data_IF_591548960042
#
_entry.id   IF_591548960042
#
_cell.length_a   1.000
_cell.length_b   1.000
_cell.length_c   1.000
_cell.angle_alpha   90.00
_cell.angle_beta   90.00
_cell.angle_gamma   90.00
#
_symmetry.space_group_name_H-M   'P 1'
#
loop_
_entity.id
_entity.type
_entity.pdbx_description
1 polymer ?
#
# COMPACT_ATOMS: atom_id res chain seq x y z
N UNK A 1 3.47 -19.72 -3.95
CA UNK A 1 3.58 -18.19 -4.51
C UNK A 1 3.63 -19.21 -6.07
N UNK A 2 3.02 -17.92 -7.18
CA UNK A 2 3.20 -18.79 -8.24
C UNK A 2 4.79 -18.36 -9.37
N UNK A 3 5.24 -19.11 -10.09
CA UNK A 3 6.34 -18.78 -10.56
C UNK A 3 6.50 -17.03 -10.97
N UNK A 4 5.87 -16.75 -12.02
CA UNK A 4 5.62 -15.36 -12.43
C UNK A 4 6.18 -14.45 -11.69
N UNK A 5 5.53 -14.40 -10.45
CA UNK A 5 6.06 -13.08 -9.14
C UNK A 5 7.45 -13.48 -8.84
N UNK A 6 8.01 -14.64 -8.92
CA UNK A 6 9.34 -14.64 -8.69
C UNK A 6 10.39 -14.09 -10.12
N UNK A 7 10.50 -14.55 -10.90
CA UNK A 7 11.03 -13.76 -12.47
C UNK A 7 10.64 -12.65 -12.64
N UNK A 8 9.19 -11.72 -12.53
CA UNK A 8 9.13 -10.47 -13.03
C UNK A 8 8.51 -9.28 -11.49
N UNK A 9 8.87 -10.44 -10.28
CA UNK A 9 7.99 -9.15 -9.15
C UNK A 9 6.55 -9.62 -8.42
N UNK A 10 6.07 -8.63 -7.93
CA UNK A 10 4.53 -8.48 -7.99
C UNK A 10 4.22 -7.54 -8.44
N UNK A 11 3.76 -7.45 -9.34
CA UNK A 11 2.70 -6.23 -9.76
C UNK A 11 1.18 -5.83 -8.74
N UNK A 12 1.11 -4.82 -8.38
CA UNK A 12 0.00 -4.46 -7.35
C UNK A 12 -0.97 -3.94 -8.24
N UNK A 13 -2.24 -3.97 -7.59
CA UNK A 13 -3.06 -3.10 -8.48
C UNK A 13 -2.66 -1.63 -7.59
N UNK A 14 -3.62 -0.44 -8.42
CA UNK A 14 -3.94 0.86 -8.07
C UNK A 14 -4.03 0.83 -6.25
N UNK A 15 -5.20 0.08 -5.68
CA UNK A 15 -5.56 -0.13 -4.64
C UNK A 15 -6.69 0.28 -4.16
N UNK A 16 -7.40 -0.08 -3.25
CA UNK A 16 -8.96 -0.03 -2.65
C UNK A 16 -8.68 0.12 -1.05
N UNK A 17 -8.95 1.92 -1.12
CA UNK A 17 -9.79 2.11 0.50
C UNK A 17 -10.44 1.32 1.31
N UNK A 18 -10.18 0.11 2.02
CA UNK A 18 -10.58 -0.36 2.80
C UNK A 18 -9.94 0.23 4.46
N UNK A 19 -11.65 -0.23 5.23
CA UNK A 19 -11.32 0.01 6.86
C UNK A 19 -11.09 -1.64 7.58
N UNK A 20 -10.00 -1.60 8.10
CA UNK A 20 -9.46 -2.69 8.65
C UNK A 20 -9.54 -2.10 10.27
N UNK A 21 -10.11 -2.64 11.27
CA UNK A 21 -10.20 -2.43 12.48
C UNK A 21 -10.83 -1.04 12.89
N UNK A 22 -11.20 -0.48 12.02
CA UNK A 22 -11.60 0.93 12.47
C UNK A 22 -10.34 2.04 11.43
N UNK A 23 -9.52 1.44 11.56
CA UNK A 23 -8.41 2.25 10.34
C UNK A 23 -8.86 2.37 9.14
N UNK A 24 -8.27 3.44 8.14
CA UNK A 24 -8.33 3.56 6.67
C UNK A 24 -7.03 2.97 6.30
N UNK A 25 -7.27 2.13 5.56
CA UNK A 25 -6.22 1.13 4.80
C UNK A 25 -6.08 1.25 3.03
N UNK A 26 -4.65 1.35 2.49
CA UNK A 26 -5.31 0.82 1.05
C UNK A 26 -5.01 -0.92 0.43
N UNK A 27 -6.06 -0.96 0.58
CA UNK A 27 -6.12 -2.91 0.37
C UNK A 27 -5.98 -3.13 -1.61
N UNK A 28 -4.21 -3.67 -1.67
CA UNK A 28 -3.87 -4.06 -2.86
C UNK A 28 -4.00 -5.77 -2.96
N UNK A 29 -4.20 -5.86 -4.11
CA UNK A 29 -3.89 -7.21 -4.31
C UNK A 29 -2.66 -7.07 -5.89
N UNK A 30 -1.92 -8.54 -5.80
CA UNK A 30 -1.16 -8.75 -6.83
C UNK A 30 -1.48 -9.42 -8.15
N UNK A 31 -1.90 -8.76 -9.24
CA UNK A 31 -2.32 -9.31 -10.13
C UNK A 31 -2.11 -10.60 -10.92
N UNK A 32 -0.55 -10.92 -10.82
CA UNK A 32 0.11 -11.94 -11.14
C UNK A 32 -0.28 -13.20 -9.99
N UNK A 33 0.12 -13.29 -8.93
CA UNK A 33 -0.09 -14.03 -7.41
C UNK A 33 -1.58 -13.93 -7.02
N UNK A 34 -2.05 -13.15 -6.65
CA UNK A 34 -3.12 -12.68 -6.18
C UNK A 34 -3.18 -12.54 -4.77
N UNK A 35 -1.33 -12.78 -4.45
CA UNK A 35 -1.33 -12.07 -2.85
C UNK A 35 -1.74 -10.87 -2.80
N UNK A 36 -2.39 -10.32 -1.23
CA UNK A 36 -2.84 -9.35 -0.75
C UNK A 36 -1.76 -8.75 0.25
N UNK A 37 -1.64 -7.17 0.40
CA UNK A 37 -1.63 -6.85 1.33
C UNK A 37 -2.27 -5.05 1.79
N UNK A 38 -2.10 -4.90 3.14
CA UNK A 38 -2.42 -3.67 3.43
C UNK A 38 -1.93 -2.48 3.73
N UNK A 39 -1.75 -1.35 2.90
CA UNK A 39 -0.56 0.04 3.67
C UNK A 39 -1.72 0.85 4.29
N UNK A 40 -1.23 0.96 5.87
CA UNK A 40 -1.31 2.38 5.76
C UNK A 40 -1.52 3.31 5.09
N UNK A 41 -2.48 4.84 5.32
CA UNK A 41 -2.67 5.75 4.83
C UNK A 41 -1.94 6.82 5.99
N UNK A 42 -0.73 6.56 6.04
CA UNK A 42 0.15 7.89 6.46
C UNK A 42 -0.62 8.99 5.68
N UNK A 43 -1.45 10.03 7.07
CA UNK A 43 -1.95 11.15 6.42
C UNK A 43 -0.56 11.98 6.81
N UNK A 44 -0.49 13.04 5.37
CA UNK A 44 0.72 13.41 4.82
C UNK A 44 1.20 14.72 6.70
N UNK A 45 2.50 13.79 6.93
CA UNK A 45 2.82 14.87 8.18
C UNK A 45 2.84 16.24 7.91
N UNK A 46 1.93 16.69 8.98
CA UNK A 46 1.59 18.03 8.77
C UNK A 46 3.08 18.91 8.36
N UNK A 47 3.25 19.51 7.54
CA UNK A 47 4.75 20.31 7.01
C UNK A 47 5.09 21.15 8.10
N UNK A 48 6.02 20.28 8.80
CA UNK A 48 6.56 21.39 9.89
C UNK A 48 7.65 22.15 9.40
N UNK A 49 7.13 23.08 8.69
CA UNK A 49 8.09 24.63 8.05
C UNK A 49 8.68 24.88 9.57
N UNK A 50 9.92 24.39 9.53
CA UNK A 50 11.13 25.01 10.10
C UNK A 50 11.68 26.40 9.86
N UNK A 51 10.99 27.33 9.93
CA UNK A 51 11.24 28.89 9.60
C UNK A 51 11.98 29.55 10.98
N UNK A 52 13.47 29.31 10.78
CA UNK A 52 14.12 29.08 11.81
C UNK A 52 15.77 28.96 11.71
N UNK A 53 16.53 29.76 11.63
CA UNK A 53 16.96 31.46 11.63
C UNK A 53 18.42 31.90 10.73
#
# INVERSE_FOLDING_TARGET
>A
MRLRCFFLGCQWSEGVLAHVGGMPMIYQRCSHCGAQRYLSVEEPEADVSDSGS
#
